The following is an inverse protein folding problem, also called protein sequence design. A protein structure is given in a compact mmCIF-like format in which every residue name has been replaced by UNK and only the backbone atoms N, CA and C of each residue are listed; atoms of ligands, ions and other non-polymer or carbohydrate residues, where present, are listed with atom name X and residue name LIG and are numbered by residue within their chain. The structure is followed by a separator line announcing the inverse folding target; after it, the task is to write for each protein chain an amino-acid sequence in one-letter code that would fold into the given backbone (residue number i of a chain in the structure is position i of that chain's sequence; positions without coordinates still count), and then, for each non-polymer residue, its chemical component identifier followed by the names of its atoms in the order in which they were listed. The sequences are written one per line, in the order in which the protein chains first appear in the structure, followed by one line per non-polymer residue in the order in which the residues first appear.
data_IF_141607445122
#
_entry.id   IF_141607445122
#
_cell.length_a   1.000
_cell.length_b   1.000
_cell.length_c   1.000
_cell.angle_alpha   90.00
_cell.angle_beta   90.00
_cell.angle_gamma   90.00
#
_symmetry.space_group_name_H-M   'P 1'
#
loop_
_entity.id
_entity.type
_entity.pdbx_description
1 polymer ?
#
# COMPACT_ATOMS: atom_id res chain seq x y z
N UNK A 1 -0.20 -8.50 -9.57
CA UNK A 1 0.27 -7.39 -10.50
C UNK A 1 1.12 -8.70 -11.68
N UNK A 2 0.79 -7.87 -12.89
CA UNK A 2 1.89 -7.86 -13.95
C UNK A 2 2.80 -6.96 -14.51
N UNK A 3 3.74 -7.18 -14.42
CA UNK A 3 5.03 -6.39 -14.75
C UNK A 3 4.70 -5.99 -16.60
N UNK A 4 4.68 -4.66 -16.56
CA UNK A 4 4.09 -3.99 -18.57
C UNK A 4 5.17 -3.49 -18.46
N UNK A 5 6.10 -2.76 -18.19
CA UNK A 5 7.23 -2.13 -18.73
C UNK A 5 7.87 -1.76 -17.68
N UNK A 6 9.07 -1.41 -17.58
CA UNK A 6 10.52 -0.83 -16.70
C UNK A 6 10.67 0.81 -17.34
N UNK A 7 11.13 1.36 -15.90
CA UNK A 7 11.51 2.73 -16.01
C UNK A 7 13.03 2.36 -16.09
N UNK A 8 13.03 2.70 -17.38
CA UNK A 8 14.72 2.75 -17.96
C UNK A 8 15.22 3.92 -18.81
N UNK A 9 16.88 3.97 -18.62
CA UNK A 9 17.45 4.74 -19.39
C UNK A 9 17.92 4.45 -20.48
N UNK A 10 18.77 5.16 -21.46
CA UNK A 10 19.48 4.47 -22.50
C UNK A 10 20.55 3.30 -22.41
N UNK A 11 21.03 3.56 -21.52
CA UNK A 11 21.96 2.67 -20.86
C UNK A 11 21.56 1.22 -20.10
N UNK A 12 20.64 1.68 -20.03
CA UNK A 12 19.73 0.02 -19.64
C UNK A 12 19.14 -0.44 -20.29
N UNK A 13 18.53 -0.18 -20.99
CA UNK A 13 17.50 0.04 -22.34
C UNK A 13 18.62 -0.77 -23.21
N UNK A 14 20.10 -0.49 -23.38
CA UNK A 14 20.77 -0.77 -24.83
C UNK A 14 21.08 -2.30 -23.99
N UNK A 15 21.49 -2.59 -22.58
CA UNK A 15 20.97 -4.32 -21.74
C UNK A 15 20.57 -5.24 -21.66
N UNK A 16 19.01 -4.29 -22.31
CA UNK A 16 18.11 -5.48 -21.95
C UNK A 16 17.50 -5.15 -23.91
N UNK A 17 17.88 -4.60 -24.66
CA UNK A 17 17.28 -4.35 -26.13
C UNK A 17 16.10 -3.81 -25.74
N UNK A 18 16.03 -2.86 -25.31
CA UNK A 18 14.87 -1.77 -25.22
C UNK A 18 15.16 -0.60 -25.51
N UNK A 19 15.04 0.44 -26.34
CA UNK A 19 14.59 2.26 -25.99
C UNK A 19 14.05 2.40 -24.81
N UNK A 20 14.77 3.54 -24.59
CA UNK A 20 14.62 4.40 -22.99
C UNK A 20 13.28 4.63 -23.37
N UNK A 21 12.33 4.85 -21.78
CA UNK A 21 11.30 5.90 -21.77
C UNK A 21 11.52 7.25 -21.12
N UNK A 22 12.70 7.51 -20.69
CA UNK A 22 12.96 8.91 -20.38
C UNK A 22 12.67 8.71 -18.73
N UNK A 23 12.57 7.05 -18.44
CA UNK A 23 11.59 7.48 -16.71
C UNK A 23 12.73 6.60 -15.94
N UNK A 24 14.12 6.74 -16.21
CA UNK A 24 15.24 6.42 -14.91
C UNK A 24 15.08 6.64 -13.92
N UNK A 25 14.83 8.05 -13.67
CA UNK A 25 14.81 9.07 -12.14
C UNK A 25 13.39 8.54 -11.72
N UNK A 26 12.52 7.48 -11.91
CA UNK A 26 11.28 7.19 -11.53
C UNK A 26 9.78 8.06 -12.11
N UNK A 27 8.41 7.74 -11.20
CA UNK A 27 7.57 8.45 -12.12
C UNK A 27 7.35 10.05 -11.78
N UNK A 28 6.38 10.87 -12.95
CA UNK A 28 6.26 11.96 -12.55
C UNK A 28 4.88 11.37 -11.39
N UNK A 29 4.00 11.15 -11.58
CA UNK A 29 2.78 10.34 -10.89
C UNK A 29 2.75 8.66 -10.86
N UNK A 30 2.51 8.27 -9.93
CA UNK A 30 2.17 6.90 -9.25
C UNK A 30 1.00 6.87 -8.59
N UNK A 31 -0.08 6.16 -8.57
CA UNK A 31 -1.50 5.65 -8.40
C UNK A 31 -1.80 4.38 -7.95
N UNK A 32 -2.59 3.76 -7.53
CA UNK A 32 -3.39 2.65 -7.51
C UNK A 32 -4.54 2.90 -8.08
N UNK A 33 -5.24 2.24 -9.02
CA UNK A 33 -6.41 2.40 -9.76
C UNK A 33 -7.72 2.15 -8.73
N UNK A 34 -8.54 2.58 -8.79
CA UNK A 34 -9.85 3.08 -8.23
C UNK A 34 -10.45 1.77 -8.25
N UNK A 35 -10.94 0.87 -7.04
CA UNK A 35 -11.51 -0.36 -6.94
C UNK A 35 -12.94 -0.14 -7.26
N UNK A 36 -13.72 -1.20 -6.58
CA UNK A 36 -15.40 -0.87 -7.00
C UNK A 36 -16.09 -0.94 -5.46
N UNK A 37 -15.24 -1.11 -4.40
CA UNK A 37 -16.04 -1.29 -2.97
C UNK A 37 -16.30 -0.04 -2.58
N UNK A 38 -17.08 0.33 -1.55
CA UNK A 38 -16.98 1.62 -1.18
C UNK A 38 -16.40 1.40 0.34
N UNK A 39 -15.56 2.71 0.88
CA UNK A 39 -15.10 2.29 1.68
C UNK A 39 -15.71 1.79 3.24
N UNK A 40 -17.31 2.54 3.24
CA UNK A 40 -17.97 2.09 4.16
C UNK A 40 -18.16 0.47 4.16
N UNK A 41 -18.41 -0.35 3.20
CA UNK A 41 -18.29 -1.49 2.68
C UNK A 41 -16.82 -2.48 3.17
N UNK A 42 -15.72 -1.85 3.31
CA UNK A 42 -14.43 -2.24 3.29
C UNK A 42 -14.40 -2.41 5.15
N UNK A 43 -14.61 -1.90 5.88
CA UNK A 43 -15.03 -0.97 6.97
C UNK A 43 -15.82 -1.94 7.63
N UNK A 44 -16.90 -2.63 7.30
CA UNK A 44 -17.90 -3.41 7.76
C UNK A 44 -17.25 -5.00 7.30
N UNK A 45 -16.53 -5.26 6.07
CA UNK A 45 -16.02 -6.95 5.80
C UNK A 45 -15.56 -7.66 6.86
N UNK A 46 -15.31 -6.82 8.01
CA UNK A 46 -14.37 -8.04 9.42
C UNK A 46 -14.73 -7.51 10.44
N UNK A 47 -14.64 -7.96 11.71
CA UNK A 47 -15.38 -8.02 12.85
C UNK A 47 -14.31 -7.07 13.44
N UNK A 48 -13.34 -6.95 13.47
CA UNK A 48 -11.90 -6.08 13.92
C UNK A 48 -11.28 -5.72 12.45
N UNK A 49 -11.06 -4.31 12.71
CA UNK A 49 -10.39 -3.71 10.99
C UNK A 49 -9.31 -2.50 11.72
N UNK A 50 -8.00 -2.76 11.69
CA UNK A 50 -6.81 -1.78 12.21
C UNK A 50 -6.96 -0.59 11.15
N UNK A 51 -7.87 0.68 11.16
CA UNK A 51 -7.72 1.71 10.13
C UNK A 51 -6.29 2.23 10.61
N UNK A 52 -5.45 2.53 9.50
CA UNK A 52 -3.79 2.82 9.75
C UNK A 52 -4.03 4.78 9.56
N UNK A 53 -3.95 5.68 10.24
CA UNK A 53 -4.23 6.68 9.84
C UNK A 53 -2.21 7.09 9.50
N UNK A 54 -1.32 7.13 10.25
CA UNK A 54 -0.08 7.23 10.12
C UNK A 54 0.72 6.15 10.18
N UNK A 55 1.95 5.70 9.62
CA UNK A 55 3.30 4.97 9.55
C UNK A 55 4.49 6.23 10.06
N UNK A 56 5.01 5.35 10.78
CA UNK A 56 6.82 5.65 11.38
C UNK A 56 7.59 4.87 10.94
N UNK A 57 8.81 5.95 10.10
CA UNK A 57 10.06 4.98 9.49
C UNK A 57 9.77 5.04 7.99
N UNK A 58 10.60 3.89 7.57
CA UNK A 58 10.81 3.13 5.99
C UNK A 58 10.83 2.09 6.50
N UNK A 59 9.83 1.20 6.61
CA UNK A 59 10.27 -0.25 6.69
C UNK A 59 10.68 -1.20 5.88
N UNK A 60 10.50 -0.62 4.36
CA UNK A 60 10.28 -1.64 3.36
C UNK A 60 11.57 -2.14 3.04
N UNK A 61 12.04 -3.56 2.90
CA UNK A 61 13.06 -3.95 2.14
C UNK A 61 12.42 -4.22 1.12
N UNK A 62 13.31 -3.40 -0.18
CA UNK A 62 13.44 -3.68 -1.84
C UNK A 62 13.55 -5.06 -1.78
N UNK A 63 14.48 -5.48 -1.60
CA UNK A 63 15.31 -7.19 -1.74
C UNK A 63 14.95 -8.07 -1.20
N UNK A 64 14.10 -7.90 -0.25
CA UNK A 64 13.73 -9.38 0.30
C UNK A 64 11.92 -9.06 0.18
N UNK A 65 11.69 -7.91 0.55
CA UNK A 65 10.15 -7.46 0.33
C UNK A 65 9.55 -7.48 1.68
N UNK A 66 10.65 -7.38 2.66
CA UNK A 66 9.79 -7.36 3.79
C UNK A 66 9.27 -6.15 4.29
N UNK A 67 8.62 -5.99 5.07
CA UNK A 67 7.93 -4.41 5.54
C UNK A 67 7.31 -4.51 7.06
N UNK A 68 7.65 -3.53 7.53
CA UNK A 68 7.95 -3.79 9.09
C UNK A 68 7.81 -1.69 9.84
N UNK A 69 6.95 -1.42 10.23
CA UNK A 69 6.55 0.17 10.61
C UNK A 69 6.02 0.31 11.97
N UNK A 70 6.53 0.88 12.44
CA UNK A 70 5.42 1.78 14.00
C UNK A 70 4.11 2.55 13.26
N UNK A 71 3.44 2.13 13.72
CA UNK A 71 1.66 2.70 13.37
C UNK A 71 1.10 3.60 14.58
N UNK A 72 -0.03 4.52 13.62
CA UNK A 72 -1.12 5.32 14.49
C UNK A 72 -2.62 4.56 14.07
N UNK A 73 -3.57 4.52 14.40
CA UNK A 73 -4.71 4.78 13.78
C UNK A 73 -6.01 4.44 15.00
N UNK A 74 -6.93 4.07 14.05
CA UNK A 74 -8.19 3.45 14.80
C UNK A 74 -8.77 2.33 14.78
N UNK A 75 -8.84 1.39 15.91
CA UNK A 75 -9.95 0.25 15.96
C UNK A 75 -11.12 0.49 15.38
N UNK A 76 -11.33 -0.43 14.41
CA UNK A 76 -12.82 -0.27 13.92
C UNK A 76 -13.42 -1.97 14.47
N UNK A 77 -14.50 -1.56 15.24
CA UNK A 77 -15.15 -2.92 15.30
C UNK A 77 -16.72 -2.73 14.83
N UNK A 78 -17.10 -3.81 14.15
CA UNK A 78 -18.46 -4.17 13.50
C UNK A 78 -18.96 -3.48 12.64
N UNK A 79 -17.89 -2.45 11.90
CA UNK A 79 -17.84 -1.57 11.31
C UNK A 79 -17.97 0.26 11.72
N UNK A 80 -17.75 -0.05 12.92
CA UNK A 80 -17.86 1.38 13.48
C UNK A 80 -16.25 1.70 14.19
N UNK A 81 -16.12 2.90 14.01
CA UNK A 81 -15.41 3.36 14.93
C UNK A 81 -15.02 3.42 16.24
N UNK A 82 -13.83 2.72 16.87
CA UNK A 82 -14.17 2.08 18.26
C UNK A 82 -13.64 2.86 19.38
N UNK A 83 -11.89 2.89 19.14
CA UNK A 83 -10.93 3.69 19.93
C UNK A 83 -9.80 3.93 18.97
N UNK A 84 -8.77 5.11 19.65
CA UNK A 84 -7.69 5.20 18.95
C UNK A 84 -6.65 3.74 19.40
N UNK A 85 -5.88 3.87 18.45
CA UNK A 85 -4.44 2.65 18.98
C UNK A 85 -3.11 3.73 18.35
N UNK A 86 -2.34 3.67 18.83
CA UNK A 86 -0.51 3.86 19.26
C UNK A 86 0.38 2.65 19.38
N UNK A 87 1.50 3.43 19.02
CA UNK A 87 2.69 2.86 19.45
C UNK A 87 2.65 1.18 19.02
N UNK A 88 2.36 0.43 18.07
CA UNK A 88 1.86 -0.81 17.45
C UNK A 88 2.64 -0.92 16.21
N UNK A 89 3.08 -1.91 16.00
CA UNK A 89 3.87 -2.26 14.87
C UNK A 89 2.97 -3.00 13.71
N UNK A 90 3.28 -2.62 12.72
CA UNK A 90 2.58 -3.47 11.33
C UNK A 90 3.68 -4.15 10.46
N UNK A 91 3.51 -5.46 10.40
CA UNK A 91 4.85 -6.48 9.81
C UNK A 91 3.99 -7.51 8.82
N UNK A 92 4.95 -7.51 7.70
CA UNK A 92 4.56 -8.18 5.99
C UNK A 92 5.24 -8.00 5.03
N UNK A 93 5.21 -9.19 4.65
CA UNK A 93 5.99 -9.27 2.87
C UNK A 93 5.02 -8.64 1.78
N UNK A 94 5.63 -7.86 1.17
CA UNK A 94 4.96 -7.33 -0.25
C UNK A 94 4.33 -8.58 -1.06
N UNK A 95 5.24 -9.63 -1.19
CA UNK A 95 4.72 -10.82 -2.33
C UNK A 95 3.46 -11.11 -1.52
N UNK A 96 2.76 -11.07 -0.07
CA UNK A 96 1.47 -11.63 -0.12
C UNK A 96 0.63 -10.52 0.26
N UNK A 97 1.23 -9.20 0.65
CA UNK A 97 0.13 -8.21 1.02
C UNK A 97 -0.02 -7.68 -0.45
N UNK A 98 0.58 -7.73 -1.56
CA UNK A 98 -0.28 -7.43 -2.49
C UNK A 98 -1.06 -8.26 -3.53
N UNK A 99 -1.18 -9.62 -2.55
CA UNK A 99 -2.25 -10.68 -3.52
C UNK A 99 -3.20 -10.31 -2.55
N UNK A 100 -3.47 -9.98 -1.51
CA UNK A 100 -3.99 -9.75 -0.28
C UNK A 100 -5.03 -8.32 -0.39
N UNK A 101 -4.73 -7.44 -1.20
CA UNK A 101 -5.19 -5.76 -0.93
C UNK A 101 -7.21 -5.99 -1.74
N UNK A 102 -7.91 -5.62 -1.21
CA UNK A 102 -8.84 -4.89 -1.72
C UNK A 102 -8.87 -3.79 -1.83
N UNK A 103 -9.04 -3.01 -2.93
CA UNK A 103 -9.55 -1.62 -3.20
C UNK A 103 -10.54 -0.70 -3.30
N UNK A 104 -10.94 0.53 -2.05
CA UNK A 104 -12.00 1.17 -2.36
C UNK A 104 -11.81 1.93 -3.61
N UNK A 105 -13.06 2.64 -3.29
CA UNK A 105 -13.18 3.21 -4.83
C UNK A 105 -13.43 5.34 -4.50
N UNK A 106 -12.87 5.09 -3.28
CA UNK A 106 -12.65 6.92 -3.15
C UNK A 106 -10.88 7.31 -3.34
N UNK A 107 -10.49 6.88 -4.30
CA UNK A 107 -9.38 7.19 -4.86
C UNK A 107 -9.47 9.07 -5.08
N UNK A 108 -8.53 10.30 -5.04
CA UNK A 108 -8.72 11.20 -5.03
C UNK A 108 -6.90 11.71 -5.28
N UNK A 109 -6.72 12.77 -6.11
CA UNK A 109 -5.08 13.61 -7.35
C UNK A 109 -5.16 14.27 -6.52
N UNK A 110 -4.45 14.19 -4.98
CA UNK A 110 -3.98 15.56 -4.60
C UNK A 110 -2.56 15.44 -4.69
N UNK A 111 -2.05 14.43 -5.15
CA UNK A 111 -0.09 14.70 -4.78
C UNK A 111 0.43 13.52 -6.12
N UNK A 112 1.82 13.61 -6.00
CA UNK A 112 2.07 12.87 -7.47
C UNK A 112 2.24 11.37 -6.87
N UNK A 113 2.00 11.13 -5.94
CA UNK A 113 1.45 9.67 -5.50
C UNK A 113 -0.01 9.70 -4.77
N UNK A 114 -0.88 8.45 -5.28
CA UNK A 114 -2.22 8.69 -5.00
C UNK A 114 -2.37 7.11 -4.62
N UNK A 115 -3.76 7.08 -3.97
CA UNK A 115 -4.03 5.84 -3.73
C UNK A 115 -5.20 6.17 -3.16
N UNK A 116 -6.55 5.51 -3.87
CA UNK A 116 -7.62 4.60 -2.60
C UNK A 116 -7.07 4.35 -1.81
N UNK A 117 -8.61 4.41 -0.49
CA UNK A 117 -8.13 3.44 0.87
C UNK A 117 -7.91 2.10 0.30
N UNK A 118 -7.44 1.45 1.32
CA UNK A 118 -6.84 -0.54 0.65
C UNK A 118 -7.09 -1.22 2.06
N UNK A 119 -7.72 -2.21 1.78
CA UNK A 119 -7.70 -3.31 3.13
C UNK A 119 -6.21 -4.31 2.30
N UNK A 120 -5.76 -4.91 3.66
CA UNK A 120 -4.83 -5.39 3.02
C UNK A 120 -5.09 -6.53 4.19
N UNK A 121 -4.95 -7.89 4.07
CA UNK A 121 -5.56 -9.06 5.02
C UNK A 121 -4.24 -9.75 4.92
N UNK A 122 -3.81 -10.34 6.46
CA UNK A 122 -2.88 -10.91 6.87
C UNK A 122 -1.86 -10.69 7.06
N UNK A 123 -1.46 -9.22 7.66
CA UNK A 123 -0.39 -8.68 8.06
C UNK A 123 -0.56 -8.97 9.81
N UNK A 124 0.82 -8.96 10.19
CA UNK A 124 0.76 -9.35 11.22
C UNK A 124 0.78 -7.75 12.29
N UNK A 125 0.08 -7.46 13.23
CA UNK A 125 0.17 -6.63 13.87
C UNK A 125 0.30 -6.69 15.62
N UNK A 126 1.77 -6.07 16.22
CA UNK A 126 2.34 -6.30 17.04
C UNK A 126 2.24 -4.87 18.68
N UNK A 127 2.14 -4.91 19.24
CA UNK A 127 1.62 -3.69 20.35
C UNK A 127 0.96 -4.04 21.30
N UNK A 128 0.90 -3.71 22.73
CA UNK A 128 -0.09 -3.72 23.90
C UNK A 128 -0.87 -2.96 23.61
#
# INVERSE_FOLDING_TARGET
GILMDYLIDTYNGKKINRKSNGRSSGTTNLYFENGKVPFEDLIKSGKRILFINETIGRGANIITGDYSVGASGMMIENGEFAYPVSEITIAGNFNEMFKNITLANDLEFNYSTNSPSMLITGITVGGK
#
